data_IF_798108252613
#
_entry.id   IF_798108252613
#
_cell.length_a   1.000
_cell.length_b   1.000
_cell.length_c   1.000
_cell.angle_alpha   90.00
_cell.angle_beta   90.00
_cell.angle_gamma   90.00
#
_symmetry.space_group_name_H-M   'P 1'
#
loop_
_entity.id
_entity.type
_entity.pdbx_description
1 polymer ?
#
# COMPACT_ATOMS: atom_id res chain seq x y z
N UNK A 1 25.03 27.08 0.39
CA UNK A 1 23.84 26.70 0.11
C UNK A 1 23.97 25.56 -0.37
N UNK A 2 23.28 23.76 0.39
CA UNK A 2 22.97 22.87 -0.82
C UNK A 2 21.80 23.07 -1.35
N UNK A 3 21.81 23.12 -2.75
CA UNK A 3 20.42 22.46 -3.13
C UNK A 3 19.26 21.40 -2.95
N UNK A 4 18.45 21.35 -2.58
CA UNK A 4 17.18 20.50 -1.60
C UNK A 4 17.07 19.68 -2.97
N UNK A 5 17.13 19.84 -4.08
CA UNK A 5 16.84 19.28 -5.42
C UNK A 5 18.05 19.24 -5.75
N UNK A 6 17.84 17.75 -7.01
CA UNK A 6 18.62 17.21 -8.35
C UNK A 6 17.94 17.41 -9.22
N UNK A 7 18.73 18.03 -10.41
CA UNK A 7 17.82 17.63 -11.94
C UNK A 7 18.56 16.34 -12.42
N UNK A 8 17.71 15.41 -12.87
CA UNK A 8 17.56 14.60 -13.48
C UNK A 8 17.13 14.01 -15.28
N UNK A 9 17.87 13.39 -15.94
CA UNK A 9 16.98 13.46 -17.38
C UNK A 9 16.58 11.52 -17.54
N UNK A 10 15.55 11.82 -17.58
CA UNK A 10 14.71 10.38 -17.86
C UNK A 10 14.25 9.85 -19.44
N UNK A 11 14.23 8.74 -19.70
CA UNK A 11 13.92 8.52 -21.11
C UNK A 11 12.39 7.63 -20.48
N UNK A 12 11.36 8.08 -21.23
CA UNK A 12 10.24 7.04 -21.04
C UNK A 12 9.48 6.55 -22.59
N UNK A 13 8.88 5.55 -22.31
CA UNK A 13 7.80 5.21 -23.43
C UNK A 13 6.96 6.37 -24.08
N UNK A 14 6.71 6.66 -25.21
CA UNK A 14 6.03 7.56 -25.70
C UNK A 14 4.63 7.75 -24.82
N UNK A 15 3.63 6.64 -24.83
CA UNK A 15 2.36 6.74 -24.32
C UNK A 15 2.45 7.25 -22.42
N UNK A 16 4.03 7.15 -21.90
CA UNK A 16 3.74 7.30 -20.36
C UNK A 16 4.26 8.59 -20.32
N UNK A 17 5.05 9.45 -21.70
CA UNK A 17 5.19 10.74 -21.74
C UNK A 17 3.98 11.44 -21.99
N UNK A 18 3.12 11.15 -22.78
CA UNK A 18 1.97 11.62 -23.31
C UNK A 18 1.15 12.06 -21.86
N UNK A 19 0.94 10.97 -21.34
CA UNK A 19 0.32 10.54 -19.99
C UNK A 19 0.53 12.05 -19.32
N UNK A 20 2.02 12.35 -18.96
CA UNK A 20 2.46 12.96 -17.91
C UNK A 20 2.30 14.32 -18.32
N UNK A 21 2.60 14.80 -19.63
CA UNK A 21 1.97 15.93 -20.24
C UNK A 21 0.17 16.30 -19.95
N UNK A 22 -0.44 15.28 -20.54
CA UNK A 22 -1.66 15.48 -20.50
C UNK A 22 -2.46 15.66 -19.04
N UNK A 23 -1.60 15.29 -17.81
CA UNK A 23 -2.18 16.14 -16.17
C UNK A 23 -1.29 16.97 -15.81
N UNK A 24 -0.24 17.58 -16.70
CA UNK A 24 0.00 18.99 -16.56
C UNK A 24 -1.10 19.89 -17.68
N UNK A 25 -1.19 19.45 -18.88
CA UNK A 25 -2.32 20.19 -19.94
C UNK A 25 -3.85 20.44 -18.90
N UNK A 26 -4.28 19.03 -18.06
CA UNK A 26 -5.28 19.04 -17.44
C UNK A 26 -5.50 20.44 -16.28
N UNK A 27 -4.15 20.86 -16.10
CA UNK A 27 -3.67 21.76 -14.71
C UNK A 27 -4.28 20.89 -13.36
N UNK A 28 -4.02 19.17 -13.74
CA UNK A 28 -3.61 18.50 -12.23
C UNK A 28 -2.35 18.51 -11.49
N UNK A 29 -1.63 18.94 -12.20
CA UNK A 29 -0.21 19.23 -11.90
C UNK A 29 0.51 20.52 -12.47
N UNK A 30 1.19 21.26 -11.75
CA UNK A 30 2.24 22.37 -12.54
C UNK A 30 3.13 22.15 -13.31
N UNK A 31 4.14 21.22 -13.29
CA UNK A 31 4.80 20.55 -14.29
C UNK A 31 5.25 18.91 -13.81
N UNK A 32 5.77 18.21 -15.08
CA UNK A 32 5.59 17.65 -15.13
C UNK A 32 6.85 16.52 -13.70
N UNK A 33 7.87 17.42 -13.64
CA UNK A 33 8.30 17.57 -12.38
C UNK A 33 7.67 17.02 -10.71
N UNK A 34 6.24 17.73 -10.65
CA UNK A 34 5.65 17.72 -9.89
C UNK A 34 4.73 16.14 -9.87
N UNK A 35 4.25 15.54 -11.30
CA UNK A 35 3.93 14.21 -11.42
C UNK A 35 4.52 13.20 -10.87
N UNK A 36 6.67 13.23 -11.44
CA UNK A 36 6.90 12.56 -10.71
C UNK A 36 7.38 12.21 -9.01
N UNK A 37 7.29 13.46 -8.81
CA UNK A 37 7.61 13.73 -7.38
C UNK A 37 6.32 12.96 -6.47
N UNK A 38 5.15 13.30 -7.12
CA UNK A 38 3.59 12.89 -6.27
C UNK A 38 3.50 10.83 -6.54
N UNK A 39 4.35 11.00 -7.34
CA UNK A 39 4.11 9.53 -8.07
C UNK A 39 5.17 8.43 -6.90
N UNK A 40 6.20 9.59 -7.22
CA UNK A 40 7.26 8.24 -5.87
C UNK A 40 7.26 8.50 -4.32
N UNK A 41 6.67 9.84 -4.48
CA UNK A 41 5.81 9.71 -2.98
C UNK A 41 4.97 8.38 -2.48
N UNK A 42 4.08 8.52 -3.24
CA UNK A 42 3.00 7.45 -3.24
C UNK A 42 3.47 6.15 -3.37
N UNK A 43 4.21 5.47 -3.95
CA UNK A 43 4.99 4.66 -4.35
C UNK A 43 5.85 4.09 -3.15
N UNK A 44 6.98 5.21 -2.57
CA UNK A 44 7.23 5.13 -1.30
C UNK A 44 6.38 5.07 -0.07
N UNK A 45 5.20 5.58 0.46
CA UNK A 45 4.34 5.51 1.00
C UNK A 45 3.77 3.87 1.15
N UNK A 46 3.14 3.47 -0.19
CA UNK A 46 3.18 1.72 -0.21
C UNK A 46 3.70 0.89 0.28
N UNK A 47 4.93 1.07 -0.13
CA UNK A 47 6.11 -0.11 0.56
C UNK A 47 6.41 0.44 1.50
N UNK A 48 6.12 1.33 2.33
CA UNK A 48 6.24 1.54 3.91
C UNK A 48 5.08 0.92 4.92
N UNK A 49 4.14 1.23 3.75
CA UNK A 49 2.65 -0.13 4.55
C UNK A 49 3.35 -1.08 4.48
N UNK A 50 3.28 -1.80 3.57
CA UNK A 50 3.61 -3.28 3.41
C UNK A 50 4.70 -3.77 4.25
N UNK A 51 5.73 -2.93 4.47
CA UNK A 51 6.93 -3.30 5.41
C UNK A 51 6.54 -3.78 6.79
N UNK A 52 5.82 -2.15 6.76
CA UNK A 52 4.87 -2.08 8.72
C UNK A 52 4.25 -3.00 8.44
N UNK A 53 3.20 -3.85 7.76
CA UNK A 53 2.42 -4.64 8.23
C UNK A 53 3.38 -5.93 8.22
N UNK A 54 3.90 -6.48 6.98
CA UNK A 54 4.84 -7.57 7.33
C UNK A 54 5.10 -7.83 8.50
N UNK A 55 6.11 -6.78 9.01
CA UNK A 55 7.14 -6.73 10.45
C UNK A 55 6.22 -6.86 11.82
N UNK A 56 4.86 -6.41 12.22
CA UNK A 56 4.09 -6.04 12.98
C UNK A 56 3.09 -6.99 13.02
N UNK A 57 2.56 -7.69 11.56
CA UNK A 57 1.72 -8.63 11.77
C UNK A 57 1.96 -9.88 11.71
N UNK A 58 2.97 -10.43 10.30
CA UNK A 58 2.68 -11.49 10.08
C UNK A 58 3.51 -12.00 10.43
N UNK A 59 5.22 -11.75 10.63
CA UNK A 59 6.41 -12.37 10.79
C UNK A 59 5.64 -12.23 12.61
N UNK A 60 5.13 -11.79 13.36
CA UNK A 60 4.56 -11.93 14.84
C UNK A 60 3.83 -13.26 14.36
N UNK A 61 2.81 -13.32 14.30
CA UNK A 61 1.42 -14.00 13.60
C UNK A 61 2.34 -15.66 13.00
N UNK A 62 3.35 -15.65 12.26
CA UNK A 62 4.05 -16.49 11.81
C UNK A 62 5.41 -17.18 12.72
N UNK A 63 5.61 -16.64 13.88
CA UNK A 63 6.39 -17.07 14.81
C UNK A 63 5.83 -17.38 15.67
N UNK A 64 4.25 -17.07 15.98
CA UNK A 64 3.50 -17.82 17.02
C UNK A 64 2.81 -18.98 16.49
N UNK A 65 2.35 -19.27 15.02
CA UNK A 65 2.26 -20.26 14.82
C UNK A 65 3.14 -21.41 14.66
N UNK A 66 4.60 -20.94 14.70
CA UNK A 66 5.85 -21.74 14.68
C UNK A 66 5.98 -22.46 16.02
N UNK A 67 5.87 -21.12 16.98
CA UNK A 67 5.87 -22.25 18.69
C UNK A 67 5.10 -22.58 19.02
N UNK A 68 3.70 -22.83 18.48
CA UNK A 68 2.16 -23.61 19.14
C UNK A 68 1.66 -23.80 17.19
N UNK A 69 1.69 -25.03 16.53
CA UNK A 69 0.97 -25.19 15.85
C UNK A 69 -0.39 -25.76 15.94
N UNK A 70 -0.84 -25.79 17.32
CA UNK A 70 -2.18 -26.05 17.52
C UNK A 70 -3.00 -24.97 17.22
N UNK A 71 -2.48 -23.57 16.67
CA UNK A 71 -3.10 -22.07 16.75
C UNK A 71 -3.46 -22.29 15.06
N UNK A 72 -3.04 -23.62 14.22
CA UNK A 72 -3.39 -23.47 12.59
C UNK A 72 -4.93 -23.50 13.23
N UNK A 73 -5.73 -22.80 12.27
CA UNK A 73 -7.30 -22.67 11.88
C UNK A 73 -7.69 -23.73 10.21
N UNK A 74 -8.56 -24.88 10.87
CA UNK A 74 -8.50 -25.27 9.60
C UNK A 74 -9.60 -24.64 8.84
N UNK A 75 -10.07 -24.75 7.54
CA UNK A 75 -10.32 -23.46 6.57
C UNK A 75 -12.23 -23.84 6.99
N UNK A 76 -12.81 -24.87 7.89
CA UNK A 76 -14.40 -24.77 8.27
C UNK A 76 -14.17 -24.16 9.33
N UNK A 77 -12.83 -24.01 10.24
CA UNK A 77 -12.65 -23.22 12.03
C UNK A 77 -12.77 -21.48 11.49
N UNK A 78 -12.03 -21.64 10.57
CA UNK A 78 -11.60 -20.39 10.17
C UNK A 78 -13.10 -19.88 9.46
N UNK A 79 -14.12 -20.66 9.06
CA UNK A 79 -15.31 -20.13 7.96
C UNK A 79 -16.26 -19.89 9.32
N UNK A 80 -15.87 -20.91 10.76
CA UNK A 80 -17.13 -20.40 11.43
C UNK A 80 -17.18 -19.44 12.33
N UNK A 81 -15.72 -19.15 12.40
CA UNK A 81 -14.95 -18.12 13.11
C UNK A 81 -15.52 -16.40 12.16
N UNK A 82 -15.51 -16.81 10.97
CA UNK A 82 -15.72 -15.32 10.33
C UNK A 82 -17.48 -15.21 10.49
N UNK A 83 -18.31 -15.96 10.25
CA UNK A 83 -19.57 -16.15 10.70
C UNK A 83 -19.83 -15.30 11.90
N UNK A 84 -19.39 -15.83 13.07
CA UNK A 84 -19.58 -15.36 14.24
C UNK A 84 -19.04 -13.98 14.67
N UNK A 85 -18.54 -13.48 13.78
CA UNK A 85 -17.51 -12.21 13.67
C UNK A 85 -18.43 -11.41 13.03
N UNK A 86 -19.29 -12.20 12.24
CA UNK A 86 -20.04 -11.08 11.02
C UNK A 86 -21.37 -11.00 11.83
N UNK A 87 -22.21 -11.63 12.68
CA UNK A 87 -22.94 -11.55 13.42
C UNK A 87 -22.95 -10.95 14.67
N UNK A 88 -22.11 -10.93 15.38
CA UNK A 88 -21.54 -9.61 15.93
C UNK A 88 -21.89 -8.09 15.49
N UNK A 89 -21.43 -7.74 14.85
CA UNK A 89 -21.70 -6.39 13.83
C UNK A 89 -22.70 -6.42 13.83
N UNK A 90 -23.94 -6.87 13.32
CA UNK A 90 -25.26 -6.36 12.91
C UNK A 90 -26.09 -5.93 14.29
N UNK A 91 -25.59 -6.18 15.29
CA UNK A 91 -26.12 -5.75 16.99
C UNK A 91 -25.31 -4.32 17.51
N UNK A 92 -24.65 -4.16 16.62
CA UNK A 92 -24.00 -2.75 17.27
C UNK A 92 -24.59 -1.56 16.41
N UNK A 93 -24.96 -1.90 15.57
CA UNK A 93 -25.53 -0.67 14.86
C UNK A 93 -27.18 -0.87 14.72
N UNK A 94 -27.78 -0.33 15.79
CA UNK A 94 -29.83 -0.08 15.84
C UNK A 94 -29.56 0.61 17.13
#
# INVERSE_FOLDING_TARGET
>A
MRRSTQQFSITLPNEMAEMVRAKVAAGEYATESEVFRDGLRTLAARDKAVDAWLRDEVIPAAAALKADPSRALSSEQLRAKLTVKRGGRKTATS
#
